data_IF_827290329025
#
_entry.id   IF_827290329025
#
_cell.length_a   1.000
_cell.length_b   1.000
_cell.length_c   1.000
_cell.angle_alpha   90.00
_cell.angle_beta   90.00
_cell.angle_gamma   90.00
#
_symmetry.space_group_name_H-M   'P 1'
#
loop_
_entity.id
_entity.type
_entity.pdbx_description
1 polymer ?
#
# COMPACT_ATOMS: atom_id res chain seq x y z
N UNK A 1 1.97 5.60 15.83
CA UNK A 1 2.56 5.68 14.61
C UNK A 1 2.42 7.49 14.48
N UNK A 2 3.57 7.65 14.40
CA UNK A 2 3.55 9.21 14.17
C UNK A 2 3.50 9.81 12.97
N UNK A 3 2.95 10.97 12.76
CA UNK A 3 2.52 11.29 11.29
C UNK A 3 3.61 13.06 11.36
N UNK A 4 3.62 13.29 10.17
CA UNK A 4 4.35 13.86 9.95
C UNK A 4 3.62 15.68 10.47
N UNK A 5 4.75 16.70 10.69
CA UNK A 5 4.15 17.61 11.45
C UNK A 5 3.55 18.98 10.53
N UNK A 6 3.57 18.62 9.11
CA UNK A 6 2.75 19.18 8.26
C UNK A 6 1.41 19.41 8.23
N UNK A 7 0.46 20.50 8.73
CA UNK A 7 -0.97 20.33 8.99
C UNK A 7 -1.59 19.89 7.77
N UNK A 8 -1.47 19.94 6.85
CA UNK A 8 -2.39 18.96 5.86
C UNK A 8 -1.93 17.50 4.97
N UNK A 9 -0.92 17.28 6.13
CA UNK A 9 0.06 15.67 5.75
C UNK A 9 -0.16 14.55 6.12
N UNK A 10 -1.32 14.02 6.22
CA UNK A 10 -1.26 12.65 6.71
C UNK A 10 0.11 11.60 6.01
N UNK A 11 0.90 11.64 6.30
CA UNK A 11 2.11 10.87 5.50
C UNK A 11 2.67 10.38 6.94
N UNK A 12 3.13 9.39 6.76
CA UNK A 12 3.95 8.90 7.98
C UNK A 12 5.37 9.42 8.19
N UNK A 13 5.84 9.77 9.14
CA UNK A 13 6.79 10.58 10.01
C UNK A 13 8.58 9.36 9.06
N UNK A 14 9.15 10.87 8.93
CA UNK A 14 10.11 10.22 8.47
C UNK A 14 11.68 10.31 8.99
N UNK A 15 11.49 11.81 9.48
CA UNK A 15 12.55 12.54 10.07
C UNK A 15 12.24 13.69 10.52
N UNK A 16 12.80 14.12 11.45
CA UNK A 16 12.59 15.89 11.86
C UNK A 16 11.04 16.18 12.88
N UNK A 17 10.87 14.83 12.14
CA UNK A 17 8.81 15.81 12.45
C UNK A 17 8.41 15.78 11.04
N UNK A 18 9.03 15.57 10.20
CA UNK A 18 8.61 15.32 8.87
C UNK A 18 8.54 14.24 8.11
N UNK A 19 7.21 13.75 6.85
CA UNK A 19 7.59 12.82 5.84
C UNK A 19 8.85 12.98 4.93
N UNK A 20 8.74 11.92 4.53
CA UNK A 20 10.35 11.99 3.31
C UNK A 20 10.17 13.19 2.67
N UNK A 21 8.81 13.29 2.05
CA UNK A 21 8.76 14.67 0.68
C UNK A 21 8.85 15.71 1.35
N UNK A 22 8.42 16.23 3.25
CA UNK A 22 8.30 17.35 3.06
C UNK A 22 9.85 17.70 3.67
N UNK A 23 10.11 16.38 4.50
CA UNK A 23 11.91 16.26 5.01
C UNK A 23 13.15 16.94 3.56
N UNK A 24 12.91 16.45 2.44
CA UNK A 24 13.22 16.49 1.76
C UNK A 24 13.76 18.11 1.00
N UNK A 25 11.96 18.69 0.84
CA UNK A 25 11.85 20.17 0.97
C UNK A 25 12.52 21.15 1.72
N UNK A 26 11.96 20.77 3.00
CA UNK A 26 12.71 21.66 4.78
C UNK A 26 14.27 21.47 4.44
N UNK A 27 15.23 20.15 4.33
CA UNK A 27 16.40 20.35 3.72
C UNK A 27 16.89 20.57 2.88
N UNK A 28 16.46 20.43 1.83
CA UNK A 28 17.28 20.90 0.96
C UNK A 28 16.49 22.07 -0.96
N UNK A 29 15.11 22.05 -0.17
CA UNK A 29 14.76 23.32 -0.68
C UNK A 29 14.74 24.83 -0.94
N UNK A 30 15.84 24.73 0.43
CA UNK A 30 16.31 26.26 0.52
C UNK A 30 17.74 26.35 0.52
N UNK A 31 18.61 25.58 0.02
CA UNK A 31 20.00 25.46 -0.27
C UNK A 31 20.60 26.01 -1.57
N UNK A 32 21.87 27.00 -1.65
CA UNK A 32 21.87 27.01 -3.08
C UNK A 32 23.41 25.67 -3.29
N UNK A 33 22.92 26.03 -4.63
CA UNK A 33 24.00 24.39 -5.01
C UNK A 33 25.65 24.87 -4.78
N UNK A 34 26.59 24.19 -4.38
CA UNK A 34 27.86 24.27 -4.33
C UNK A 34 28.37 25.07 -5.42
N UNK A 35 27.96 24.62 -6.49
CA UNK A 35 28.68 25.55 -8.02
C UNK A 35 28.50 27.22 -7.79
N UNK A 36 29.39 27.69 -7.36
CA UNK A 36 30.00 29.00 -7.65
C UNK A 36 28.87 29.79 -8.70
N UNK A 37 28.30 30.72 -8.40
CA UNK A 37 27.18 31.31 -9.38
C UNK A 37 25.78 30.53 -10.21
N UNK A 38 25.81 29.20 -9.57
CA UNK A 38 24.55 28.72 -9.59
C UNK A 38 23.53 29.00 -8.83
N UNK A 39 22.43 29.74 -9.57
CA UNK A 39 20.96 30.12 -9.31
C UNK A 39 20.29 28.99 -9.03
N UNK A 40 20.53 27.67 -8.76
CA UNK A 40 19.66 26.22 -8.60
C UNK A 40 20.07 26.49 -7.13
N UNK A 41 18.66 25.96 -7.13
CA UNK A 41 18.84 24.84 -5.19
C UNK A 41 19.49 23.58 -5.28
N UNK A 42 19.88 22.97 -3.96
CA UNK A 42 20.52 21.48 -4.15
C UNK A 42 19.22 20.77 -4.45
N UNK A 43 19.53 19.61 -4.91
CA UNK A 43 18.44 18.60 -5.03
C UNK A 43 19.24 17.36 -4.23
N UNK A 44 20.37 17.25 -4.16
CA UNK A 44 20.91 16.22 -3.75
C UNK A 44 22.59 16.09 -3.95
N UNK A 45 23.14 15.64 -2.46
CA UNK A 45 24.78 15.30 -1.86
C UNK A 45 25.03 17.36 -1.91
N UNK A 46 24.50 18.14 -2.10
CA UNK A 46 24.60 19.49 -2.16
C UNK A 46 24.78 20.05 -3.88
N UNK A 47 24.50 20.02 -4.46
CA UNK A 47 24.46 19.88 -5.96
C UNK A 47 22.95 19.78 -6.55
N UNK A 48 22.91 21.17 -7.08
CA UNK A 48 21.50 20.75 -8.19
C UNK A 48 21.32 19.77 -9.19
N UNK A 49 20.13 19.77 -9.51
CA UNK A 49 19.97 18.45 -10.42
C UNK A 49 20.80 18.40 -11.19
N UNK A 50 20.83 19.16 -12.12
CA UNK A 50 22.13 19.39 -13.09
C UNK A 50 23.52 18.89 -12.85
N UNK A 51 24.12 19.84 -12.08
CA UNK A 51 25.22 19.59 -11.52
C UNK A 51 25.62 17.93 -10.80
N UNK A 52 24.66 17.54 -10.05
CA UNK A 52 24.33 16.50 -9.44
C UNK A 52 24.49 15.05 -10.57
N UNK A 53 23.93 15.21 -11.46
CA UNK A 53 23.97 14.18 -12.65
C UNK A 53 25.29 14.90 -13.42
N UNK A 54 25.79 15.42 -13.49
CA UNK A 54 26.96 15.53 -14.65
C UNK A 54 28.36 14.91 -13.57
N UNK A 55 28.44 14.71 -11.93
CA UNK A 55 29.00 14.39 -11.36
C UNK A 55 29.00 13.08 -11.41
N UNK A 56 27.67 12.48 -11.56
CA UNK A 56 27.61 10.77 -11.78
C UNK A 56 28.17 10.29 -13.08
N UNK A 57 27.89 11.37 -14.41
CA UNK A 57 28.65 11.24 -16.16
C UNK A 57 29.82 11.12 -15.54
N UNK A 58 30.77 12.43 -14.73
CA UNK A 58 32.00 12.15 -14.61
C UNK A 58 32.83 10.99 -13.97
N UNK A 59 32.17 10.72 -12.97
CA UNK A 59 32.74 9.05 -12.47
C UNK A 59 31.92 7.77 -13.29
N UNK A 60 32.17 7.92 -14.48
CA UNK A 60 31.77 7.21 -15.39
C UNK A 60 30.33 5.68 -15.24
N UNK A 61 29.55 6.30 -14.17
CA UNK A 61 28.11 5.47 -14.32
C UNK A 61 27.39 5.81 -14.62
N UNK A 62 27.40 5.45 -16.24
CA UNK A 62 26.71 5.10 -17.33
C UNK A 62 25.97 3.45 -17.50
N UNK A 63 24.91 3.68 -18.62
CA UNK A 63 24.33 2.50 -19.01
C UNK A 63 25.01 1.32 -19.38
N UNK A 64 24.88 -0.29 -18.76
CA UNK A 64 25.25 -1.16 -19.37
C UNK A 64 24.79 -1.39 -20.62
N UNK A 65 23.86 -0.72 -21.53
CA UNK A 65 23.65 -0.94 -22.97
C UNK A 65 24.58 -0.45 -23.36
N UNK A 66 25.32 -1.17 -24.51
CA UNK A 66 26.11 -0.89 -25.22
C UNK A 66 25.34 0.36 -26.34
N UNK A 67 26.61 1.50 -26.93
CA UNK A 67 25.64 2.67 -27.18
C UNK A 67 24.94 3.36 -26.62
N UNK A 68 25.05 3.26 -25.24
CA UNK A 68 23.79 4.16 -24.33
C UNK A 68 24.78 5.26 -23.49
N UNK A 69 25.09 5.87 -23.90
CA UNK A 69 26.23 7.58 -22.91
C UNK A 69 25.16 7.82 -21.54
N UNK A 70 23.89 7.20 -21.31
CA UNK A 70 22.65 7.94 -20.50
C UNK A 70 23.40 7.51 -18.80
N UNK A 71 23.28 8.21 -18.03
CA UNK A 71 23.38 8.14 -16.90
C UNK A 71 23.07 6.88 -15.54
N UNK A 72 23.50 5.90 -15.19
CA UNK A 72 23.23 5.32 -14.40
C UNK A 72 22.28 5.47 -13.33
N UNK A 73 20.80 5.05 -13.36
CA UNK A 73 19.87 5.31 -12.62
C UNK A 73 20.43 3.72 -11.57
N UNK A 74 19.96 3.15 -12.00
CA UNK A 74 19.84 1.66 -10.86
C UNK A 74 20.13 0.33 -11.84
N UNK A 75 20.53 -0.77 -10.92
CA UNK A 75 20.94 -2.04 -11.66
C UNK A 75 21.84 -2.11 -12.73
N UNK A 76 22.54 -1.15 -13.09
CA UNK A 76 23.36 -0.90 -13.95
C UNK A 76 22.70 -0.58 -15.11
N UNK A 77 21.43 0.01 -15.45
CA UNK A 77 20.47 0.40 -16.76
C UNK A 77 20.42 2.09 -16.05
N UNK A 78 19.98 3.13 -17.43
CA UNK A 78 19.59 4.57 -17.19
C UNK A 78 17.75 4.28 -16.62
N UNK A 79 17.65 5.21 -16.53
CA UNK A 79 15.79 5.09 -16.55
C UNK A 79 15.25 4.58 -17.26
N UNK A 80 15.44 4.48 -18.84
CA UNK A 80 14.83 3.68 -19.53
C UNK A 80 15.06 2.69 -19.35
N UNK A 81 16.16 1.93 -19.32
CA UNK A 81 16.84 0.55 -19.38
C UNK A 81 16.70 0.19 -18.61
N UNK A 82 16.42 0.34 -17.32
CA UNK A 82 16.11 0.16 -15.80
C UNK A 82 14.53 -0.18 -16.04
N UNK A 83 13.80 0.62 -16.81
CA UNK A 83 12.25 0.11 -16.75
C UNK A 83 11.79 -1.04 -17.99
N UNK A 84 12.50 -1.00 -18.56
CA UNK A 84 12.97 -2.19 -19.98
C UNK A 84 13.02 -3.29 -19.26
N UNK A 85 14.21 -3.07 -18.24
CA UNK A 85 14.37 -4.23 -17.57
C UNK A 85 13.73 -5.07 -16.81
N UNK A 86 13.07 -3.91 -15.71
CA UNK A 86 11.49 -4.31 -14.62
C UNK A 86 9.85 -4.53 -15.30
N UNK A 87 10.32 -4.62 -16.40
CA UNK A 87 9.21 -5.11 -17.27
C UNK A 87 9.45 -6.32 -17.92
N UNK A 88 10.58 -6.62 -18.16
CA UNK A 88 11.35 -7.57 -18.91
C UNK A 88 11.46 -8.76 -17.85
N UNK A 89 12.27 -8.31 -17.16
CA UNK A 89 12.66 -9.32 -15.89
C UNK A 89 11.48 -9.42 -14.78
N UNK A 90 9.90 -8.99 -14.63
CA UNK A 90 8.99 -9.31 -14.46
C UNK A 90 8.82 -10.76 -14.14
N UNK A 91 9.74 -11.74 -13.99
CA UNK A 91 9.11 -13.16 -14.02
C UNK A 91 7.72 -12.82 -13.41
N UNK A 92 6.82 -13.93 -13.56
CA UNK A 92 5.34 -13.93 -13.53
C UNK A 92 5.37 -13.85 -12.22
N UNK A 93 4.88 -12.93 -11.59
CA UNK A 93 4.94 -13.04 -10.06
C UNK A 93 3.78 -14.33 -9.96
N UNK A 94 3.80 -14.92 -9.57
CA UNK A 94 2.96 -16.28 -8.94
C UNK A 94 1.87 -15.47 -8.11
N UNK A 95 0.55 -15.61 -8.68
CA UNK A 95 -0.40 -15.02 -8.12
C UNK A 95 -0.78 -15.71 -6.54
N UNK A 96 -0.22 -15.67 -5.50
CA UNK A 96 -0.11 -15.69 -4.39
C UNK A 96 -2.08 -15.65 -3.68
N UNK A 97 -2.51 -16.92 -3.32
CA UNK A 97 -4.31 -16.90 -3.07
C UNK A 97 -3.77 -16.38 -1.47
N UNK A 98 -5.36 -16.41 -1.12
CA UNK A 98 -5.67 -16.44 0.19
C UNK A 98 -5.07 -17.82 0.75
N UNK A 99 -4.72 -17.70 1.94
CA UNK A 99 -4.38 -19.05 2.75
C UNK A 99 -5.93 -19.54 3.20
N UNK A 100 -7.08 -19.36 3.12
CA UNK A 100 -8.07 -19.63 3.73
C UNK A 100 -8.74 -20.77 3.21
N UNK A 101 -8.62 -21.72 3.59
CA UNK A 101 -9.37 -23.20 2.87
C UNK A 101 -11.18 -22.44 2.01
N UNK A 102 -10.96 -22.68 0.81
CA UNK A 102 -12.20 -22.27 -0.41
C UNK A 102 -12.09 -21.00 -0.25
N UNK A 103 -11.24 -20.10 -0.08
CA UNK A 103 -10.89 -18.58 -0.59
C UNK A 103 -10.05 -18.70 -1.93
N UNK A 104 -10.73 -18.28 -3.04
CA UNK A 104 -9.35 -17.77 -4.09
C UNK A 104 -9.49 -16.41 -4.07
N UNK A 105 -9.65 -15.96 -3.59
CA UNK A 105 -9.39 -14.24 -3.47
C UNK A 105 -7.48 -13.89 -3.56
N UNK A 106 -7.36 -13.26 -4.39
CA UNK A 106 -6.13 -12.85 -4.05
C UNK A 106 -5.45 -12.63 -2.74
N UNK A 107 -3.94 -12.86 -2.65
CA UNK A 107 -3.51 -12.63 -1.48
C UNK A 107 -3.12 -11.18 -1.27
N UNK A 108 -3.46 -10.59 -0.09
CA UNK A 108 -3.06 -9.12 0.21
C UNK A 108 -1.95 -8.48 1.45
N UNK A 109 -2.11 -9.25 2.15
CA UNK A 109 -0.63 -9.59 3.41
C UNK A 109 -1.42 -10.50 4.47
N UNK A 110 0.21 -11.30 5.08
CA UNK A 110 -0.08 -11.96 6.18
C UNK A 110 -0.60 -13.24 5.80
N UNK A 111 -0.52 -13.75 4.49
CA UNK A 111 -1.09 -14.94 4.17
C UNK A 111 -2.60 -14.99 3.52
N UNK A 112 -3.27 -13.95 3.74
CA UNK A 112 -4.25 -13.42 3.50
C UNK A 112 -5.11 -12.55 2.47
N UNK A 113 -6.26 -12.55 1.63
CA UNK A 113 -6.58 -11.48 1.06
C UNK A 113 -7.05 -10.40 1.82
N UNK A 114 -7.44 -9.37 1.02
CA UNK A 114 -7.51 -8.19 2.01
C UNK A 114 -8.85 -8.13 2.82
N UNK A 115 -9.74 -8.58 2.74
CA UNK A 115 -11.23 -9.35 3.38
C UNK A 115 -10.65 -9.81 4.80
N UNK A 116 -10.05 -11.05 4.48
CA UNK A 116 -9.56 -11.95 5.75
C UNK A 116 -8.18 -11.37 6.33
N UNK A 117 -7.84 -10.81 5.81
CA UNK A 117 -6.88 -9.77 7.04
C UNK A 117 -7.30 -8.56 7.70
N UNK A 118 -7.96 -7.73 7.48
CA UNK A 118 -8.83 -6.84 7.68
C UNK A 118 -9.82 -7.75 8.81
N UNK A 119 -10.33 -8.59 9.20
CA UNK A 119 -10.95 -10.18 10.13
C UNK A 119 -9.93 -10.08 10.33
N UNK A 120 -8.53 -10.58 10.49
CA UNK A 120 -7.51 -11.09 11.42
C UNK A 120 -6.75 -10.35 11.97
N UNK A 121 -7.27 -9.14 11.64
CA UNK A 121 -6.86 -7.67 12.38
C UNK A 121 -8.03 -7.43 13.49
N UNK A 122 -9.03 -7.67 13.66
CA UNK A 122 -9.93 -7.24 14.54
C UNK A 122 -9.92 -8.08 15.03
N UNK A 123 -10.07 -9.70 15.26
CA UNK A 123 -10.58 -10.90 15.68
C UNK A 123 -9.72 -12.00 16.17
N UNK A 124 -8.25 -11.46 15.48
CA UNK A 124 -7.46 -12.49 15.77
C UNK A 124 -7.51 -13.84 14.64
N UNK A 125 -8.57 -13.91 14.68
CA UNK A 125 -8.86 -15.22 13.40
C UNK A 125 -9.77 -14.84 11.99
N UNK A 126 -9.47 -15.32 11.09
CA UNK A 126 -10.24 -14.87 9.83
C UNK A 126 -11.55 -16.70 9.13
N UNK A 127 -12.46 -16.34 9.84
CA UNK A 127 -13.48 -17.31 9.35
C UNK A 127 -13.36 -17.36 7.66
N UNK A 128 -13.55 -19.10 7.63
CA UNK A 128 -13.74 -19.68 6.50
C UNK A 128 -14.99 -18.96 5.29
N UNK A 129 -15.17 -18.87 3.64
CA UNK A 129 -16.13 -18.13 3.59
C UNK A 129 -17.32 -19.59 3.49
N UNK A 130 -16.98 -21.11 4.20
CA UNK A 130 -18.03 -21.95 4.11
C UNK A 130 -18.60 -21.70 5.55
N UNK A 131 -18.15 -20.76 6.61
CA UNK A 131 -18.73 -20.52 7.67
C UNK A 131 -19.75 -19.36 7.84
N UNK A 132 -20.00 -18.68 6.49
CA UNK A 132 -21.22 -18.10 5.93
C UNK A 132 -23.07 -19.37 6.45
N UNK A 133 -23.12 -19.62 7.97
CA UNK A 133 -24.24 -19.81 8.38
C UNK A 133 -25.07 -18.77 7.89
N UNK A 134 -25.37 -19.28 6.68
CA UNK A 134 -26.56 -18.65 5.46
C UNK A 134 -27.80 -19.41 5.87
N UNK A 135 -27.83 -20.47 6.54
CA UNK A 135 -29.34 -21.44 6.62
C UNK A 135 -29.35 -21.97 8.18
N UNK A 136 -29.05 -20.76 9.16
CA UNK A 136 -30.24 -21.04 10.43
C UNK A 136 -31.00 -20.56 9.52
N UNK A 137 -32.29 -21.48 9.72
CA UNK A 137 -33.67 -20.60 9.98
C UNK A 137 -33.78 -19.32 10.91
N UNK A 138 -35.15 -19.04 10.87
CA UNK A 138 -35.81 -18.09 12.29
C UNK A 138 -35.82 -19.20 13.85
N UNK A 139 -34.90 -18.35 14.51
CA UNK A 139 -34.80 -18.76 15.73
C UNK A 139 -36.46 -19.18 16.70
N UNK A 140 -37.16 -18.56 15.97
CA UNK A 140 -39.12 -18.84 16.25
C UNK A 140 -39.35 -20.12 16.01
N UNK A 141 -39.36 -21.26 16.85
CA UNK A 141 -40.11 -22.41 17.05
C UNK A 141 -41.38 -22.04 15.95
N UNK A 142 -41.23 -23.13 15.26
CA UNK A 142 -42.28 -22.85 14.34
C UNK A 142 -42.19 -22.06 12.94
N UNK A 143 -41.05 -21.09 12.63
CA UNK A 143 -40.85 -20.51 11.55
C UNK A 143 -39.97 -20.95 10.71
N UNK A 144 -40.23 -21.56 9.63
CA UNK A 144 -39.59 -21.75 8.46
C UNK A 144 -38.57 -20.52 7.65
N UNK A 145 -38.90 -19.38 8.09
CA UNK A 145 -38.45 -17.96 7.17
C UNK A 145 -36.67 -17.99 7.25
N UNK A 146 -35.83 -17.67 6.21
CA UNK A 146 -34.23 -17.31 5.93
C UNK A 146 -34.13 -16.41 7.36
N UNK A 147 -33.08 -16.85 7.90
CA UNK A 147 -32.26 -15.90 8.80
C UNK A 147 -32.22 -14.60 8.10
N UNK A 148 -32.13 -13.49 8.71
CA UNK A 148 -31.43 -11.89 8.30
C UNK A 148 -30.18 -11.49 9.16
N UNK A 149 -30.61 -11.18 10.11
CA UNK A 149 -30.16 -11.15 11.44
C UNK A 149 -30.40 -11.07 13.05
N UNK A 150 -29.32 -11.25 13.99
CA UNK A 150 -29.70 -11.58 15.18
C UNK A 150 -30.04 -13.02 15.90
N UNK A 151 -30.11 -13.83 14.81
CA UNK A 151 -31.38 -15.08 15.17
C UNK A 151 -32.60 -15.01 14.06
N UNK A 152 -32.61 -14.31 13.46
CA UNK A 152 -34.63 -13.70 13.43
C UNK A 152 -34.45 -13.76 11.58
N UNK A 153 -35.84 -14.33 11.33
CA UNK A 153 -36.34 -13.74 9.49
C UNK A 153 -36.11 -12.32 9.71
N UNK A 154 -36.06 -11.73 8.30
CA UNK A 154 -36.62 -10.46 8.22
C UNK A 154 -38.52 -9.99 8.77
N UNK A 155 -39.12 -10.80 9.36
CA UNK A 155 -40.13 -10.03 9.48
C UNK A 155 -39.94 -10.21 11.55
N UNK A 156 -38.94 -11.25 11.92
CA UNK A 156 -38.69 -11.04 13.55
C UNK A 156 -38.24 -10.48 13.94
N UNK A 157 -37.17 -9.93 13.15
CA UNK A 157 -35.64 -8.91 12.89
C UNK A 157 -36.69 -7.38 13.13
N UNK A 158 -37.84 -7.24 12.41
CA UNK A 158 -38.49 -5.87 12.47
C UNK A 158 -39.39 -5.97 14.32
N UNK A 159 -39.85 -7.07 14.24
CA UNK A 159 -40.88 -6.91 15.51
C UNK A 159 -39.73 -6.90 16.52
N UNK A 160 -38.45 -7.69 16.54
CA UNK A 160 -37.31 -7.35 18.17
C UNK A 160 -36.89 -6.34 18.02
N UNK A 161 -36.77 -5.44 16.96
CA UNK A 161 -36.69 -4.14 16.89
C UNK A 161 -37.37 -3.17 17.13
N UNK A 162 -38.47 -3.23 17.04
CA UNK A 162 -39.43 -2.23 17.50
C UNK A 162 -39.93 -2.86 18.50
N UNK A 163 -40.31 -3.72 19.52
CA UNK A 163 -40.93 -4.53 20.45
C UNK A 163 -39.81 -4.89 22.02
N UNK A 164 -38.80 -4.94 21.40
CA UNK A 164 -38.17 -5.70 22.35
C UNK A 164 -38.03 -7.20 23.30
N UNK A 165 -39.34 -7.43 23.05
CA UNK A 165 -39.78 -8.86 23.31
C UNK A 165 -40.20 -9.59 22.26
N UNK A 166 -39.65 -10.69 21.88
CA UNK A 166 -39.66 -11.94 21.38
C UNK A 166 -39.63 -13.16 22.41
N UNK A 167 -40.96 -13.22 23.15
CA UNK A 167 -40.77 -15.25 23.83
C UNK A 167 -40.46 -16.20 22.79
#
# INVERSE_FOLDING_TARGET
MKLCKEETCSNRHYSKGYCRKHYMKFEYGKKPCKIKGCPNKVHAKGYCDSHYKELIYLKGKTCKIEGCNKPYHGKGFCTNHYYEYRVHSSKEKEVRLCSIEGCTDKHYGKGYCSKHYRMNRKTGSPISPSEKIRNQGCSIEGCDNEHRAKGYCSKHYQYYHKKGLIQ
#
